data_IF_564016478011
#
_entry.id   IF_564016478011
#
_cell.length_a   1.000
_cell.length_b   1.000
_cell.length_c   1.000
_cell.angle_alpha   90.00
_cell.angle_beta   90.00
_cell.angle_gamma   90.00
#
_symmetry.space_group_name_H-M   'P 1'
#
loop_
_entity.id
_entity.type
_entity.pdbx_description
1 polymer ?
#
# COMPACT_ATOMS: atom_id res chain seq x y z
N UNK A 1 10.53 4.60 -4.75
CA UNK A 1 10.00 4.80 -6.22
C UNK A 1 9.82 3.76 -7.33
N UNK A 2 11.33 3.55 -7.74
CA UNK A 2 11.85 2.13 -8.26
C UNK A 2 10.83 0.97 -8.85
N UNK A 3 10.05 0.22 -6.88
CA UNK A 3 8.61 -0.24 -7.11
C UNK A 3 7.48 0.23 -8.28
N UNK A 4 7.40 1.49 -8.09
CA UNK A 4 6.75 2.16 -9.30
C UNK A 4 7.01 1.97 -10.86
N UNK A 5 8.04 2.46 -10.76
CA UNK A 5 8.72 2.62 -12.01
C UNK A 5 8.84 0.76 -12.81
N UNK A 6 9.04 -0.31 -11.59
CA UNK A 6 9.06 -1.44 -12.95
C UNK A 6 7.31 -1.92 -12.49
N UNK A 7 6.36 -1.09 -11.79
CA UNK A 7 4.85 -1.71 -11.86
C UNK A 7 4.50 -1.26 -13.01
N UNK A 8 4.86 0.39 -13.42
CA UNK A 8 4.26 1.02 -15.01
C UNK A 8 5.00 0.36 -15.75
N UNK A 9 6.35 -0.01 -15.88
CA UNK A 9 7.29 -1.24 -17.12
C UNK A 9 5.82 -2.22 -17.60
N UNK A 10 5.58 -2.81 -16.27
CA UNK A 10 5.19 -4.51 -16.47
C UNK A 10 3.86 -3.93 -16.69
N UNK A 11 3.11 -2.94 -16.45
CA UNK A 11 1.54 -3.23 -16.25
C UNK A 11 1.38 -1.89 -17.89
N UNK A 12 2.25 -1.29 -18.08
CA UNK A 12 2.15 -0.22 -19.28
C UNK A 12 1.28 0.52 -19.19
N UNK A 13 0.83 0.68 -18.30
CA UNK A 13 -0.32 2.15 -17.77
C UNK A 13 0.14 3.24 -16.45
N UNK A 14 -0.49 3.66 -16.70
CA UNK A 14 -0.20 5.23 -15.73
C UNK A 14 -0.56 4.26 -14.33
N UNK A 15 -0.04 4.90 -13.52
CA UNK A 15 -0.40 4.81 -11.70
C UNK A 15 -0.91 5.64 -11.07
N UNK A 16 -1.90 5.59 -10.25
CA UNK A 16 -2.62 6.72 -9.37
C UNK A 16 -2.29 5.70 -8.15
N UNK A 17 -1.17 6.65 -6.89
CA UNK A 17 -1.01 6.01 -5.92
C UNK A 17 -1.49 6.95 -4.90
N UNK A 18 -2.37 6.38 -3.92
CA UNK A 18 -2.60 6.66 -2.59
C UNK A 18 -1.99 6.94 -1.53
N UNK A 19 -1.36 7.66 -1.14
CA UNK A 19 -0.41 7.53 0.31
C UNK A 19 -1.10 8.73 1.34
N UNK A 20 -0.32 8.16 3.06
CA UNK A 20 -1.11 9.14 3.86
C UNK A 20 0.52 9.73 3.46
N UNK A 21 0.12 10.86 4.89
CA UNK A 21 0.83 12.30 4.63
C UNK A 21 2.49 11.91 5.59
N UNK A 22 2.60 10.44 5.85
CA UNK A 22 4.27 10.48 6.44
C UNK A 22 4.73 11.42 5.71
N UNK A 23 6.15 11.75 6.84
CA UNK A 23 6.86 12.65 6.12
C UNK A 23 7.73 12.17 4.85
N UNK A 24 8.16 11.30 4.95
CA UNK A 24 8.85 10.41 3.89
C UNK A 24 8.07 11.02 2.29
N UNK A 25 6.85 10.59 2.74
CA UNK A 25 6.40 11.22 1.15
C UNK A 25 5.51 12.12 1.08
N UNK A 26 5.88 13.52 1.53
CA UNK A 26 5.46 14.61 1.71
C UNK A 26 6.96 15.45 1.09
N UNK A 27 7.83 14.85 1.34
CA UNK A 27 9.20 15.56 1.19
C UNK A 27 9.63 15.92 -0.05
N UNK A 28 10.26 16.90 -0.05
CA UNK A 28 10.60 17.79 -1.47
C UNK A 28 11.47 16.53 -2.08
N UNK A 29 12.32 15.74 -1.62
CA UNK A 29 13.04 14.68 -2.89
C UNK A 29 11.97 13.81 -2.72
N UNK A 30 10.76 13.09 -2.07
CA UNK A 30 9.95 12.09 -2.70
C UNK A 30 8.94 13.18 -3.91
N UNK A 31 8.50 14.36 -3.65
CA UNK A 31 7.73 15.48 -4.72
C UNK A 31 8.21 15.63 -5.97
N UNK A 32 9.97 15.50 -5.62
CA UNK A 32 11.09 15.90 -6.82
C UNK A 32 10.98 14.34 -8.08
N UNK A 33 10.87 13.07 -7.05
CA UNK A 33 11.45 11.89 -7.88
C UNK A 33 9.36 11.81 -8.71
N UNK A 34 8.27 12.21 -8.60
CA UNK A 34 7.02 12.08 -8.44
C UNK A 34 6.94 12.90 -10.20
N UNK A 35 7.62 14.21 -9.56
CA UNK A 35 7.42 14.72 -10.97
C UNK A 35 8.26 15.03 -11.72
N UNK A 36 9.00 13.68 -11.82
CA UNK A 36 10.09 13.20 -13.06
C UNK A 36 9.22 12.10 -13.90
N UNK A 37 8.20 11.85 -13.29
CA UNK A 37 7.21 11.03 -13.84
C UNK A 37 6.02 11.22 -14.27
N UNK A 38 5.68 11.79 -15.58
CA UNK A 38 4.44 12.03 -16.17
C UNK A 38 3.10 11.54 -16.06
N UNK A 39 3.92 9.90 -16.32
CA UNK A 39 2.58 8.50 -16.20
C UNK A 39 2.21 8.53 -14.58
N UNK A 40 2.64 9.18 -13.45
CA UNK A 40 2.69 8.88 -12.07
C UNK A 40 1.83 9.65 -11.62
N UNK A 41 0.76 9.84 -11.45
CA UNK A 41 -0.59 10.55 -10.50
C UNK A 41 -0.24 10.09 -8.62
N UNK A 42 0.19 10.81 -7.84
CA UNK A 42 0.39 11.05 -6.46
C UNK A 42 -1.26 11.67 -5.53
N UNK A 43 -2.11 10.96 -5.19
CA UNK A 43 -2.93 11.21 -4.25
C UNK A 43 -2.86 11.38 -3.02
N UNK A 44 -2.82 12.55 -2.27
CA UNK A 44 -2.50 12.33 -0.49
C UNK A 44 -3.84 12.47 0.12
N UNK A 45 -3.90 11.09 1.35
CA UNK A 45 -4.95 11.33 2.34
C UNK A 45 -5.11 12.14 3.03
N UNK A 46 -5.83 12.57 3.96
CA UNK A 46 -6.01 14.24 4.73
C UNK A 46 -5.16 13.69 5.83
N UNK A 47 -4.61 14.21 6.48
CA UNK A 47 -4.00 14.36 7.69
C UNK A 47 -5.12 13.56 8.59
N UNK A 48 -4.25 12.46 9.69
CA UNK A 48 -5.03 12.13 10.60
C UNK A 48 -6.52 11.03 10.01
N UNK A 49 -6.59 10.47 8.90
CA UNK A 49 -7.66 9.72 9.04
C UNK A 49 -6.93 8.38 8.46
N UNK A 50 -6.91 7.46 9.81
CA UNK A 50 -6.36 6.13 8.77
C UNK A 50 -7.04 5.43 8.38
N UNK A 51 -8.37 5.21 8.45
CA UNK A 51 -9.68 4.45 8.02
C UNK A 51 -9.91 4.82 6.59
N UNK A 52 -9.19 5.95 6.13
CA UNK A 52 -9.18 6.14 4.58
C UNK A 52 -8.11 5.31 3.60
N UNK A 53 -6.94 4.61 4.78
CA UNK A 53 -5.83 3.99 4.44
C UNK A 53 -6.24 2.55 4.21
N UNK A 54 -6.33 1.92 3.44
CA UNK A 54 -6.57 0.15 3.45
C UNK A 54 -5.69 -0.47 3.98
N UNK A 55 -4.04 0.02 3.64
CA UNK A 55 -3.52 -0.61 4.47
C UNK A 55 -3.06 -0.67 5.59
N UNK A 56 -3.92 0.24 6.45
CA UNK A 56 -4.21 -0.18 7.97
C UNK A 56 -5.61 -1.31 8.16
N UNK A 57 -6.35 -1.41 7.34
CA UNK A 57 -7.09 -2.92 7.29
C UNK A 57 -6.07 -4.48 7.25
N UNK A 58 -5.09 -3.96 5.93
CA UNK A 58 -3.77 -5.34 5.89
C UNK A 58 -3.48 -5.37 6.92
N UNK A 59 -3.25 -4.39 7.83
CA UNK A 59 -2.23 -4.52 8.69
C UNK A 59 -3.16 -4.94 9.98
N UNK A 60 -4.41 -4.92 10.22
CA UNK A 60 -4.98 -5.31 11.12
C UNK A 60 -5.47 -6.68 11.20
N UNK A 61 -5.51 -7.06 9.71
CA UNK A 61 -5.65 -8.28 9.43
C UNK A 61 -4.26 -9.71 9.25
N UNK A 62 -3.10 -8.76 9.64
CA UNK A 62 -1.77 -9.79 9.66
C UNK A 62 -1.35 -9.39 11.11
N UNK A 63 -1.54 -8.44 11.90
CA UNK A 63 -0.98 -8.22 13.14
C UNK A 63 -0.90 -9.50 14.31
N UNK A 64 -2.42 -9.93 14.68
CA UNK A 64 -2.84 -10.97 15.11
C UNK A 64 -2.27 -12.06 14.75
N UNK A 65 -2.27 -12.66 13.73
CA UNK A 65 -1.06 -14.02 13.19
C UNK A 65 0.21 -14.05 13.32
N UNK A 66 1.12 -13.00 13.40
CA UNK A 66 2.44 -12.53 13.72
C UNK A 66 2.84 -12.49 14.82
N UNK A 67 1.60 -11.75 16.03
CA UNK A 67 1.73 -11.62 17.17
C UNK A 67 1.35 -12.85 17.97
N UNK A 68 0.91 -14.03 17.43
CA UNK A 68 0.78 -15.30 18.43
C UNK A 68 2.13 -16.16 17.86
N UNK A 69 3.00 -16.11 16.94
CA UNK A 69 3.89 -16.79 16.60
C UNK A 69 4.88 -16.84 16.80
N UNK A 70 5.61 -16.27 17.95
CA UNK A 70 6.81 -16.06 19.24
C UNK A 70 7.91 -15.86 17.94
N UNK A 71 8.69 -14.84 16.88
CA UNK A 71 9.29 -15.28 16.10
C UNK A 71 10.52 -14.98 17.28
N UNK A 72 11.78 -15.37 17.02
CA UNK A 72 12.75 -14.98 17.65
C UNK A 72 13.52 -14.03 17.19
N UNK A 73 14.03 -13.92 16.01
CA UNK A 73 15.08 -13.35 15.10
C UNK A 73 14.07 -12.26 14.36
N UNK A 74 14.59 -11.40 14.20
CA UNK A 74 13.87 -10.56 12.57
C UNK A 74 13.99 -11.12 11.54
N UNK A 75 14.90 -11.86 11.20
CA UNK A 75 14.55 -12.63 10.34
C UNK A 75 13.48 -13.96 9.89
N UNK A 76 13.42 -14.20 11.08
CA UNK A 76 12.22 -15.22 10.95
C UNK A 76 10.77 -14.26 11.28
N UNK A 77 11.07 -13.02 11.68
CA UNK A 77 9.90 -12.21 11.72
C UNK A 77 9.54 -11.67 10.09
N UNK A 78 10.37 -11.41 9.24
CA UNK A 78 10.53 -10.96 7.96
C UNK A 78 10.15 -11.81 7.06
N UNK A 79 10.19 -12.98 7.60
CA UNK A 79 10.05 -14.67 6.63
C UNK A 79 8.26 -15.02 6.62
N UNK A 80 7.98 -14.82 7.57
CA UNK A 80 6.91 -14.97 8.19
C UNK A 80 5.91 -13.77 7.36
N UNK A 81 6.02 -12.56 8.09
CA UNK A 81 5.47 -11.48 6.87
C UNK A 81 5.41 -11.66 5.52
N UNK A 82 6.16 -11.90 5.06
CA UNK A 82 6.71 -11.75 3.60
C UNK A 82 5.69 -13.04 3.42
N UNK A 83 6.06 -14.40 4.01
CA UNK A 83 5.07 -15.40 3.14
C UNK A 83 3.36 -15.27 3.52
N UNK A 84 3.02 -14.32 4.78
CA UNK A 84 1.69 -13.90 4.36
C UNK A 84 0.77 -13.03 3.54
N UNK A 85 2.21 -11.80 3.24
CA UNK A 85 1.34 -11.18 2.26
C UNK A 85 1.69 -11.71 0.92
N UNK A 86 2.33 -12.70 0.64
CA UNK A 86 2.76 -13.47 -0.32
C UNK A 86 0.60 -14.47 -0.39
N UNK A 87 0.52 -14.85 0.31
CA UNK A 87 -0.70 -15.75 0.50
C UNK A 87 -1.72 -14.79 0.12
N UNK A 88 -2.01 -13.29 0.95
CA UNK A 88 -3.17 -12.79 0.52
C UNK A 88 -2.92 -11.82 -0.52
N UNK A 89 -1.70 -12.06 -1.78
CA UNK A 89 -1.63 -11.52 -2.67
C UNK A 89 -2.13 -11.95 -3.78
N UNK A 90 -2.93 -13.26 -3.79
CA UNK A 90 -3.59 -14.13 -4.52
C UNK A 90 -5.34 -14.35 -3.98
N UNK A 91 -5.69 -13.39 -2.79
CA UNK A 91 -6.98 -13.29 -2.22
C UNK A 91 -7.65 -12.50 -2.91
N UNK A 92 -7.96 -11.98 -3.68
CA UNK A 92 -8.25 -10.78 -4.60
C UNK A 92 -9.48 -10.11 -3.45
N UNK A 93 -10.74 -11.22 -3.24
CA UNK A 93 -12.10 -10.74 -2.05
C UNK A 93 -11.30 -9.95 -1.11
N UNK A 94 -10.26 -10.53 -0.58
CA UNK A 94 -9.90 -9.91 0.56
C UNK A 94 -9.53 -8.92 0.85
N UNK A 95 -8.61 -8.50 -0.54
CA UNK A 95 -7.76 -7.06 -0.72
C UNK A 95 -8.88 -6.36 -1.60
N UNK A 96 -9.93 -6.44 -1.85
CA UNK A 96 -10.86 -5.90 -2.53
C UNK A 96 -11.87 -5.00 -0.66
N UNK A 97 -12.00 -6.34 -0.14
CA UNK A 97 -12.64 -5.78 1.21
C UNK A 97 -11.84 -4.98 2.17
N UNK A 98 -10.54 -4.75 2.21
CA UNK A 98 -9.74 -3.62 2.51
C UNK A 98 -10.25 -2.28 1.94
N UNK A 99 -10.08 -2.11 0.91
CA UNK A 99 -10.60 -1.18 0.34
C UNK A 99 -11.93 -0.98 0.10
N UNK A 100 -12.94 -1.62 0.61
CA UNK A 100 -14.29 -1.52 0.15
C UNK A 100 -14.70 -0.69 1.90
N UNK A 101 -13.76 -1.19 2.70
CA UNK A 101 -13.82 -1.08 4.28
C UNK A 101 -13.60 0.79 4.72
N UNK A 102 -12.34 0.91 3.53
CA UNK A 102 -12.57 2.55 3.68
C UNK A 102 -13.60 3.53 3.20
N UNK A 103 -14.75 2.75 2.41
CA UNK A 103 -15.70 3.74 2.19
C UNK A 103 -15.81 3.90 0.52
N UNK A 104 -14.26 4.12 -0.05
CA UNK A 104 -13.33 4.89 -1.20
C UNK A 104 -14.03 3.61 -2.00
N UNK A 105 -14.67 4.10 -3.48
CA UNK A 105 -14.81 3.59 -4.32
C UNK A 105 -13.90 3.88 -5.88
N UNK A 106 -13.24 2.49 -6.24
CA UNK A 106 -12.85 2.83 -7.67
C UNK A 106 -12.96 3.32 -9.39
N UNK A 107 -14.79 3.85 -8.78
CA UNK A 107 -15.06 3.76 -10.18
C UNK A 107 -14.65 5.13 -10.48
N UNK A 108 -14.56 5.21 -12.00
CA UNK A 108 -14.24 6.56 -12.70
C UNK A 108 -15.46 7.57 -12.48
N UNK A 109 -15.08 9.10 -11.58
CA UNK A 109 -15.78 10.23 -11.96
C UNK A 109 -16.31 9.81 -13.30
N UNK A 110 -17.68 10.25 -13.32
CA UNK A 110 -18.22 10.60 -14.67
C UNK A 110 -18.23 11.83 -15.16
#
# INVERSE_FOLDING_TARGET
IHLLDGAHHLLKAPLIVVWDRLNTHISKTMKARVTERDWLTVVLLPGYAPELNPVEGLWAHIKPSLANLAARTLSELETLLRRRLKALQYRHSILGGFLAGTGLTLDRPN
#
